data_IF_136829778692
#
_entry.id   IF_136829778692
#
_cell.length_a   1.000
_cell.length_b   1.000
_cell.length_c   1.000
_cell.angle_alpha   90.00
_cell.angle_beta   90.00
_cell.angle_gamma   90.00
#
_symmetry.space_group_name_H-M   'P 1'
#
loop_
_entity.id
_entity.type
_entity.pdbx_description
1 polymer ?
#
# COMPACT_ATOMS: atom_id res chain seq x y z
N UNK A 1 1.80 -14.80 -21.31
CA UNK A 1 1.06 -13.68 -21.39
C UNK A 1 0.57 -13.83 -20.29
N UNK A 2 0.75 -12.20 -19.76
CA UNK A 2 0.40 -11.41 -18.33
C UNK A 2 -1.19 -11.00 -18.70
N UNK A 3 -2.30 -11.77 -17.54
CA UNK A 3 -3.24 -11.25 -18.25
C UNK A 3 -3.51 -9.57 -17.70
N UNK A 4 -4.23 -9.13 -18.84
CA UNK A 4 -3.96 -7.38 -18.53
C UNK A 4 -4.39 -6.78 -17.52
N UNK A 5 -5.50 -7.20 -16.36
CA UNK A 5 -6.05 -7.23 -15.13
C UNK A 5 -5.02 -7.13 -14.49
N UNK A 6 -4.25 -8.51 -13.92
CA UNK A 6 -3.01 -8.19 -13.11
C UNK A 6 -1.56 -7.31 -13.61
N UNK A 7 -1.59 -7.32 -14.69
CA UNK A 7 -0.71 -6.16 -15.25
C UNK A 7 -1.21 -4.53 -14.60
N UNK A 8 -2.28 -4.83 -15.10
CA UNK A 8 -2.69 -2.97 -14.43
C UNK A 8 -2.54 -2.93 -12.96
N UNK A 9 -2.85 -4.08 -12.09
CA UNK A 9 -2.72 -4.05 -10.71
C UNK A 9 -1.01 -3.88 -10.14
N UNK A 10 -0.54 -4.32 -10.97
CA UNK A 10 1.39 -4.25 -10.53
C UNK A 10 1.81 -3.41 -11.47
N UNK A 11 1.25 -2.51 -12.47
CA UNK A 11 1.33 -1.15 -12.55
C UNK A 11 1.15 0.04 -11.53
N UNK A 12 -0.52 -0.18 -11.01
CA UNK A 12 -0.74 0.72 -10.12
C UNK A 12 0.64 0.50 -8.82
N UNK A 13 0.36 -0.55 -8.65
CA UNK A 13 1.54 -0.59 -7.21
C UNK A 13 2.80 -0.06 -7.46
N UNK A 14 3.12 -0.50 -8.53
CA UNK A 14 4.63 0.32 -9.02
C UNK A 14 4.63 1.88 -9.14
N UNK A 15 3.39 2.65 -9.57
CA UNK A 15 3.05 3.79 -9.73
C UNK A 15 3.13 4.54 -8.33
N UNK A 16 2.07 3.65 -7.22
CA UNK A 16 2.12 4.40 -5.75
C UNK A 16 3.61 4.25 -5.31
N UNK A 17 4.12 2.85 -5.07
CA UNK A 17 5.57 3.00 -4.45
C UNK A 17 6.36 4.00 -4.80
N UNK A 18 6.48 4.43 -5.90
CA UNK A 18 7.23 5.51 -6.81
C UNK A 18 7.13 7.15 -5.88
N UNK A 19 5.46 6.77 -5.69
CA UNK A 19 5.37 8.09 -5.23
C UNK A 19 5.62 8.26 -3.58
N UNK A 20 6.32 7.68 -3.02
CA UNK A 20 7.35 7.53 -2.15
C UNK A 20 6.94 9.19 -1.27
N UNK A 21 6.53 9.42 -0.11
CA UNK A 21 7.15 10.96 -0.01
C UNK A 21 8.51 11.26 0.17
N UNK A 22 9.29 11.91 0.09
CA UNK A 22 11.08 12.76 0.45
C UNK A 22 11.06 13.49 1.55
N UNK A 23 10.20 14.10 1.65
CA UNK A 23 9.47 15.44 3.17
C UNK A 23 9.06 14.45 4.28
N UNK A 24 9.82 14.70 5.35
CA UNK A 24 9.52 14.34 6.68
C UNK A 24 8.61 14.89 7.44
N UNK A 25 7.41 15.11 6.46
CA UNK A 25 5.93 15.54 7.02
C UNK A 25 5.17 14.22 7.58
N UNK A 26 4.97 13.71 8.85
CA UNK A 26 4.20 12.26 8.61
C UNK A 26 2.96 12.17 8.08
N UNK A 27 2.08 13.26 8.04
CA UNK A 27 0.54 12.82 7.30
C UNK A 27 0.83 12.60 6.06
N UNK A 28 1.37 13.00 5.01
CA UNK A 28 2.50 12.44 3.29
C UNK A 28 2.59 11.15 3.38
N UNK A 29 3.45 10.45 4.63
CA UNK A 29 4.01 9.43 4.44
C UNK A 29 2.69 8.65 5.12
N UNK A 30 1.89 8.74 6.32
CA UNK A 30 0.62 7.70 6.34
C UNK A 30 -0.32 7.29 5.53
N UNK A 31 -0.67 9.03 4.59
CA UNK A 31 -1.16 9.06 3.58
C UNK A 31 -0.93 8.18 1.89
N UNK A 32 0.66 7.99 1.87
CA UNK A 32 0.74 6.93 1.47
C UNK A 32 0.98 5.94 1.45
N UNK A 33 1.23 5.10 2.53
CA UNK A 33 1.22 3.97 3.46
C UNK A 33 -0.48 3.47 2.61
N UNK A 34 -1.38 3.95 3.04
CA UNK A 34 -2.78 3.83 2.91
C UNK A 34 -2.79 3.57 1.41
N UNK A 35 -2.26 4.66 0.60
CA UNK A 35 -2.52 4.41 -0.78
C UNK A 35 -1.97 2.84 -1.61
N UNK A 36 -0.42 2.85 -1.48
CA UNK A 36 -0.11 1.19 -1.10
C UNK A 36 -0.93 0.28 -0.52
N UNK A 37 -1.57 0.26 0.65
CA UNK A 37 -2.27 -0.86 1.16
C UNK A 37 -3.32 -1.08 -0.30
N UNK A 38 -4.14 0.13 -0.13
CA UNK A 38 -5.93 0.30 -1.07
C UNK A 38 -4.47 -0.85 -2.33
N UNK A 39 -3.59 -0.16 -2.99
CA UNK A 39 -3.40 -0.83 -4.44
C UNK A 39 -2.73 -2.77 -3.77
N UNK A 40 -2.17 -2.71 -2.99
CA UNK A 40 -2.22 -4.11 -2.48
C UNK A 40 -3.59 -5.06 -2.45
N UNK A 41 -4.15 -4.18 -1.57
CA UNK A 41 -5.80 -4.82 -1.67
C UNK A 41 -6.69 -5.06 -2.98
N UNK A 42 -6.41 -4.14 -3.71
CA UNK A 42 -6.52 -4.09 -4.91
C UNK A 42 -6.13 -5.58 -6.04
N UNK A 43 -4.71 -5.67 -6.11
CA UNK A 43 -4.15 -6.30 -6.46
C UNK A 43 -4.21 -7.80 -5.98
N UNK A 44 -4.65 -8.26 -4.85
CA UNK A 44 -4.66 -9.28 -3.82
C UNK A 44 -6.51 -10.02 -4.76
N UNK A 45 -7.16 -9.25 -5.03
CA UNK A 45 -8.68 -10.09 -5.96
C UNK A 45 -8.10 -10.33 -7.03
N UNK A 46 -6.87 -9.91 -7.73
CA UNK A 46 -6.41 -10.49 -9.31
C UNK A 46 -5.31 -11.62 -9.12
N UNK A 47 -4.78 -11.56 -8.24
CA UNK A 47 -3.59 -12.57 -8.23
C UNK A 47 -4.45 -13.97 -8.24
N UNK A 48 -3.62 -14.71 -9.07
CA UNK A 48 -3.95 -16.17 -9.57
C UNK A 48 -3.77 -17.15 -8.45
N UNK A 49 -3.03 -17.07 -7.61
CA UNK A 49 -2.59 -18.11 -6.59
C UNK A 49 -3.06 -17.44 -5.09
N UNK A 50 -3.84 -18.28 -3.98
CA UNK A 50 -4.30 -17.67 -3.28
C UNK A 50 -3.20 -17.38 -2.02
N UNK A 51 -2.19 -17.99 -2.02
CA UNK A 51 -0.97 -17.82 -1.24
C UNK A 51 -0.61 -16.28 -1.54
N UNK A 52 -0.29 -15.88 -2.51
CA UNK A 52 0.25 -14.59 -2.83
C UNK A 52 -0.87 -13.50 -2.71
N UNK A 53 -2.04 -14.03 -3.19
CA UNK A 53 -3.25 -13.21 -2.23
C UNK A 53 -3.27 -12.47 -0.61
N UNK A 54 -3.45 -14.17 -0.34
CA UNK A 54 -3.13 -13.80 1.54
C UNK A 54 -1.55 -12.86 1.69
N UNK A 55 -0.83 -13.11 0.89
CA UNK A 55 0.72 -12.21 0.98
C UNK A 55 0.56 -10.61 1.22
N UNK A 56 -0.91 -10.77 -0.04
CA UNK A 56 -0.58 -9.34 -0.79
C UNK A 56 -1.92 -8.44 0.74
N UNK A 57 -2.56 -8.77 0.76
CA UNK A 57 -3.61 -8.69 2.02
C UNK A 57 -3.13 -8.20 3.67
N UNK A 58 -1.93 -9.17 3.74
CA UNK A 58 -0.89 -9.05 5.36
C UNK A 58 0.08 -7.36 4.80
N UNK A 59 0.24 -7.35 3.58
CA UNK A 59 1.21 -6.48 3.66
C UNK A 59 0.30 -5.11 3.28
N UNK A 60 -0.99 -5.07 3.04
CA UNK A 60 -2.01 -4.32 3.23
C UNK A 60 -2.37 -3.53 4.24
N UNK A 61 -2.83 -4.91 5.30
CA UNK A 61 -3.04 -4.48 6.62
C UNK A 61 -1.36 -4.06 7.14
N UNK A 62 -0.51 -4.46 7.33
CA UNK A 62 0.62 -3.95 7.63
C UNK A 62 1.00 -2.46 7.56
N UNK A 63 0.43 -1.78 6.39
CA UNK A 63 0.85 -0.65 5.94
C UNK A 63 -0.49 -0.03 6.33
N UNK A 64 -1.57 -0.43 6.23
CA UNK A 64 -2.12 0.58 7.14
C UNK A 64 -2.03 0.84 8.40
N UNK A 65 -1.97 -0.10 9.03
CA UNK A 65 -1.27 -0.07 10.69
C UNK A 65 -0.29 0.77 10.84
N UNK A 66 0.63 0.67 10.16
CA UNK A 66 1.68 2.23 10.01
C UNK A 66 1.24 3.10 9.75
N UNK A 67 0.26 3.36 9.12
CA UNK A 67 -0.22 4.63 8.48
C UNK A 67 -0.86 5.08 9.87
N UNK A 68 -1.67 4.64 10.39
CA UNK A 68 -2.50 4.60 11.74
C UNK A 68 -1.23 4.98 12.98
N UNK A 69 -0.18 3.98 13.01
CA UNK A 69 0.64 4.48 14.19
C UNK A 69 1.57 5.93 13.86
N UNK A 70 2.14 6.02 12.46
CA UNK A 70 2.40 7.42 12.07
C UNK A 70 1.58 8.66 12.40
N UNK A 71 0.14 8.51 12.25
CA UNK A 71 -0.82 9.79 12.75
C UNK A 71 -0.99 9.79 14.00
N UNK A 72 -0.26 8.68 14.99
CA UNK A 72 -0.69 8.35 15.93
C UNK A 72 0.55 9.52 16.84
N UNK A 73 1.50 9.17 16.45
CA UNK A 73 2.89 9.96 16.84
C UNK A 73 2.88 11.51 16.53
N UNK A 74 2.54 11.72 15.58
CA UNK A 74 2.14 13.13 14.68
C UNK A 74 1.35 13.64 15.82
N UNK A 75 0.51 13.13 16.25
CA UNK A 75 -0.53 13.81 17.45
C UNK A 75 0.03 14.39 18.62
N UNK A 76 1.32 13.31 19.27
CA UNK A 76 1.77 12.93 20.19
C UNK A 76 3.02 14.21 20.33
N UNK A 77 3.34 14.59 18.89
CA UNK A 77 4.99 15.19 19.24
C UNK A 77 4.19 16.79 18.64
N UNK A 78 2.70 17.49 18.49
CA UNK A 78 2.28 18.39 17.97
C UNK A 78 2.01 19.79 19.39
#
# INVERSE_FOLDING_TARGET
>A
MVDPVLKAGLDRLRAVKSQRPTDPEPGKFADWRERVADALDALARVLPFEEDRIRARAEADAARTQAVDIRRQGETTS
#
